data_IF_661855173863
#
_entry.id   IF_661855173863
#
_cell.length_a   1.000
_cell.length_b   1.000
_cell.length_c   1.000
_cell.angle_alpha   90.00
_cell.angle_beta   90.00
_cell.angle_gamma   90.00
#
_symmetry.space_group_name_H-M   'P 1'
#
loop_
_entity.id
_entity.type
_entity.pdbx_description
1 polymer ?
#
# COMPACT_ATOMS: atom_id res chain seq x y z
N UNK A 1 14.02 35.46 0.78
CA UNK A 1 14.16 34.19 -0.22
C UNK A 1 14.39 32.91 0.35
N UNK A 2 13.46 32.46 1.15
CA UNK A 2 13.91 31.25 1.84
C UNK A 2 12.68 30.29 2.70
N UNK A 3 11.53 29.78 1.71
CA UNK A 3 10.20 29.56 2.54
C UNK A 3 9.95 28.27 1.63
N UNK A 4 10.70 27.66 1.21
CA UNK A 4 10.48 26.71 0.25
C UNK A 4 11.13 25.04 0.08
N UNK A 5 12.09 25.54 1.04
CA UNK A 5 12.67 24.19 1.10
C UNK A 5 12.50 22.84 2.64
N UNK A 6 11.47 23.21 3.09
CA UNK A 6 11.21 22.08 4.25
C UNK A 6 9.73 21.21 3.81
N UNK A 7 9.14 21.86 3.67
CA UNK A 7 7.85 21.24 2.90
C UNK A 7 7.86 20.47 2.06
N UNK A 8 9.52 20.16 0.94
CA UNK A 8 9.61 19.40 -0.19
C UNK A 8 10.37 18.31 0.40
N UNK A 9 10.97 18.47 1.39
CA UNK A 9 11.85 17.08 2.15
C UNK A 9 11.09 16.53 2.29
N UNK A 10 10.12 16.80 3.73
CA UNK A 10 9.39 14.98 3.79
C UNK A 10 8.77 14.71 2.58
N UNK A 11 7.70 15.32 1.58
CA UNK A 11 7.28 14.71 0.46
C UNK A 11 8.61 14.02 -0.22
N UNK A 12 9.66 14.72 -0.34
CA UNK A 12 10.46 13.74 -0.97
C UNK A 12 11.23 12.56 -0.25
N UNK A 13 10.93 12.51 1.32
CA UNK A 13 11.26 11.36 2.01
C UNK A 13 9.97 10.22 1.64
N UNK A 14 8.66 10.48 1.99
CA UNK A 14 7.40 9.81 1.64
C UNK A 14 7.50 9.57 0.04
N UNK A 15 8.01 10.09 -1.12
CA UNK A 15 8.38 10.07 -2.36
C UNK A 15 9.61 8.82 -2.79
N UNK A 16 10.38 9.07 -2.00
CA UNK A 16 11.24 8.50 -2.16
C UNK A 16 11.25 6.84 -1.16
N UNK A 17 10.63 6.58 -0.14
CA UNK A 17 9.86 5.52 -0.02
C UNK A 17 9.18 4.98 -0.60
N UNK A 18 8.41 5.82 -1.20
CA UNK A 18 6.99 4.79 -2.06
C UNK A 18 7.53 4.51 -3.36
N UNK A 19 9.02 5.12 -3.94
CA UNK A 19 9.53 4.65 -5.12
C UNK A 19 10.31 3.66 -4.73
N UNK A 20 10.90 3.49 -3.75
CA UNK A 20 11.85 2.30 -3.48
C UNK A 20 11.01 1.17 -3.13
N UNK A 21 9.68 1.19 -2.47
CA UNK A 21 9.06 0.13 -2.17
C UNK A 21 8.30 -0.33 -3.69
N UNK A 22 8.18 0.76 -4.57
CA UNK A 22 7.42 0.24 -5.62
C UNK A 22 8.13 -0.14 -7.23
N UNK A 23 9.04 0.36 -6.96
CA UNK A 23 10.31 0.52 -7.74
C UNK A 23 11.43 -0.75 -8.00
N UNK A 24 11.80 -1.80 -6.43
CA UNK A 24 12.38 -2.37 -6.43
C UNK A 24 11.64 -3.62 -6.56
N UNK A 25 11.99 -4.18 -7.53
CA UNK A 25 11.14 -5.78 -7.81
C UNK A 25 11.33 -6.70 -6.26
N UNK A 26 10.27 -6.74 -5.56
CA UNK A 26 9.85 -7.65 -4.51
C UNK A 26 9.90 -8.85 -4.86
N UNK A 27 9.88 -9.91 -5.89
CA UNK A 27 9.56 -10.61 -6.48
C UNK A 27 8.12 -11.52 -6.91
N UNK A 28 7.12 -10.22 -6.64
CA UNK A 28 6.04 -10.28 -6.74
C UNK A 28 5.69 -9.67 -8.20
N UNK A 29 6.37 -8.82 -8.70
CA UNK A 29 5.96 -8.30 -9.97
C UNK A 29 6.70 -8.90 -11.38
N UNK A 30 7.47 -9.85 -11.06
CA UNK A 30 8.05 -10.73 -12.21
C UNK A 30 7.94 -12.34 -12.40
N UNK A 31 6.76 -12.47 -11.51
CA UNK A 31 6.49 -14.16 -11.52
C UNK A 31 7.11 -14.55 -11.47
N UNK A 32 8.62 -14.58 -10.64
CA UNK A 32 9.63 -15.20 -10.18
C UNK A 32 9.11 -15.98 -8.88
N UNK A 33 8.74 -17.31 -9.57
CA UNK A 33 8.56 -17.97 -7.71
C UNK A 33 9.40 -17.62 -6.61
N UNK A 34 9.30 -17.66 -5.44
CA UNK A 34 10.01 -17.14 -4.38
C UNK A 34 9.94 -18.78 -4.05
N UNK A 35 10.94 -19.41 -4.66
CA UNK A 35 11.07 -21.04 -4.49
C UNK A 35 12.14 -20.83 -2.99
N UNK A 36 11.65 -20.94 -1.82
CA UNK A 36 12.53 -20.82 -0.53
C UNK A 36 13.73 -21.77 -1.37
N UNK A 37 14.57 -21.40 -0.97
CA UNK A 37 15.95 -22.99 -2.13
C UNK A 37 16.47 -23.63 -0.75
N UNK A 38 15.62 -23.75 0.39
CA UNK A 38 15.96 -24.37 1.80
C UNK A 38 15.63 -25.58 1.31
N UNK A 39 16.45 -26.48 0.63
CA UNK A 39 16.63 -28.23 0.10
C UNK A 39 16.57 -28.53 1.90
N UNK A 40 16.01 -28.51 2.53
CA UNK A 40 16.04 -29.59 3.95
C UNK A 40 14.53 -30.46 4.14
N UNK A 41 14.85 -31.65 2.93
CA UNK A 41 13.89 -32.31 3.57
C UNK A 41 13.34 -33.31 3.99
N UNK A 42 12.07 -32.17 4.80
CA UNK A 42 10.92 -32.38 5.61
C UNK A 42 9.63 -32.24 4.69
N UNK A 43 9.21 -33.52 4.12
CA UNK A 43 7.89 -33.49 3.48
C UNK A 43 6.61 -32.76 4.24
N UNK A 44 6.47 -31.82 4.21
CA UNK A 44 5.05 -31.03 4.27
C UNK A 44 4.38 -31.70 3.19
N UNK A 45 3.98 -33.14 3.44
CA UNK A 45 2.71 -32.88 3.11
C UNK A 45 1.54 -32.66 3.12
N UNK A 46 0.94 -31.20 1.87
CA UNK A 46 0.42 -30.35 1.55
C UNK A 46 -0.55 -31.21 1.19
N UNK A 47 -1.85 -30.75 2.09
CA UNK A 47 -3.11 -31.83 1.37
C UNK A 47 -3.93 -31.35 1.10
N UNK A 48 -3.54 -31.73 -0.25
CA UNK A 48 -4.69 -31.07 -1.75
C UNK A 48 -5.70 -31.52 -1.26
N UNK A 49 -6.23 -30.52 -0.23
CA UNK A 49 -7.90 -29.95 -0.62
C UNK A 49 -8.58 -29.99 -1.94
N UNK A 50 -8.58 -30.62 -2.40
CA UNK A 50 -9.13 -30.60 -3.72
C UNK A 50 -10.44 -29.83 -3.84
N UNK A 51 -10.38 -28.68 -4.22
CA UNK A 51 -12.21 -27.71 -4.29
C UNK A 51 -12.09 -27.45 -5.36
N UNK A 52 -13.38 -27.78 -5.83
CA UNK A 52 -13.88 -27.47 -7.44
C UNK A 52 -13.78 -26.71 -7.94
N UNK A 53 -12.82 -25.40 -8.14
CA UNK A 53 -13.14 -23.86 -8.12
C UNK A 53 -14.37 -24.02 -10.20
N UNK A 54 -15.41 -23.37 -9.84
CA UNK A 54 -16.31 -23.05 -11.01
C UNK A 54 -15.61 -22.94 -11.62
N UNK A 55 -14.36 -22.80 -12.60
CA UNK A 55 -14.06 -22.16 -13.72
C UNK A 55 -13.92 -23.89 -14.07
N UNK A 56 -14.08 -24.44 -15.18
CA UNK A 56 -13.64 -25.65 -16.29
C UNK A 56 -12.35 -24.97 -16.54
N UNK A 57 -11.64 -25.73 -16.14
CA UNK A 57 -9.83 -25.64 -16.26
C UNK A 57 -9.80 -27.26 -16.35
N UNK A 58 -9.46 -28.10 -17.18
CA UNK A 58 -8.89 -29.16 -17.17
C UNK A 58 -7.80 -29.68 -16.87
N UNK A 59 -6.56 -28.47 -16.91
CA UNK A 59 -5.21 -28.05 -16.20
C UNK A 59 -5.04 -27.40 -15.27
N UNK A 60 -4.59 -27.89 -14.00
CA UNK A 60 -4.31 -27.43 -13.12
C UNK A 60 -3.32 -26.50 -12.79
N UNK A 61 -2.44 -26.80 -13.67
CA UNK A 61 -1.24 -25.96 -13.79
C UNK A 61 -1.11 -25.00 -14.61
N UNK A 62 -2.16 -24.86 -15.56
CA UNK A 62 -2.73 -23.55 -16.37
C UNK A 62 -3.40 -22.38 -15.14
N UNK A 63 -4.17 -22.74 -14.45
CA UNK A 63 -5.09 -22.08 -13.41
C UNK A 63 -4.01 -21.55 -12.52
N UNK A 64 -3.26 -22.37 -12.21
CA UNK A 64 -1.95 -21.71 -11.03
C UNK A 64 -1.60 -20.87 -11.62
N UNK A 65 -0.96 -20.81 -13.16
CA UNK A 65 0.12 -20.12 -13.64
C UNK A 65 -0.91 -18.47 -14.33
N UNK A 66 -2.25 -18.43 -14.48
CA UNK A 66 -3.24 -17.77 -14.71
C UNK A 66 -2.85 -16.50 -13.32
N UNK A 67 -3.40 -17.40 -11.80
CA UNK A 67 -3.24 -16.88 -10.45
C UNK A 67 -1.88 -16.50 -10.41
N UNK A 68 -0.63 -16.57 -10.54
CA UNK A 68 0.76 -16.37 -10.22
C UNK A 68 0.27 -15.15 -10.98
N UNK A 69 0.37 -15.24 -12.88
CA UNK A 69 0.58 -13.81 -13.16
C UNK A 69 -0.75 -12.66 -12.64
N UNK A 70 -1.42 -13.03 -11.73
CA UNK A 70 -2.49 -11.55 -11.74
C UNK A 70 -2.51 -11.55 -10.20
N UNK A 71 -1.14 -12.29 -9.35
CA UNK A 71 -0.96 -12.22 -8.09
C UNK A 71 -0.80 -10.24 -7.79
N UNK A 72 0.16 -10.17 -8.11
CA UNK A 72 0.83 -8.66 -7.65
C UNK A 72 -0.38 -7.75 -7.99
N UNK A 73 -1.46 -8.27 -9.32
CA UNK A 73 -2.29 -7.07 -9.60
C UNK A 73 -3.66 -6.91 -7.91
N UNK A 74 -3.69 -8.07 -8.10
CA UNK A 74 -4.60 -8.57 -6.57
C UNK A 74 -4.23 -7.61 -5.07
N UNK A 75 -2.82 -8.27 -5.11
CA UNK A 75 -2.10 -7.16 -3.88
C UNK A 75 -2.13 -5.93 -3.97
N UNK A 76 -1.64 -5.47 -5.11
CA UNK A 76 -1.86 -3.82 -5.29
C UNK A 76 -3.35 -3.26 -5.18
N UNK A 77 -4.26 -3.80 -5.53
CA UNK A 77 -5.77 -3.06 -5.69
C UNK A 77 -5.98 -3.08 -3.82
N UNK A 78 -5.38 -4.30 -3.13
CA UNK A 78 -5.88 -4.39 -1.59
C UNK A 78 -5.08 -3.36 -0.76
N UNK A 79 -3.56 -3.45 -1.25
CA UNK A 79 -2.84 -2.43 -0.19
C UNK A 79 -2.78 -0.85 -1.01
N UNK A 80 -2.66 -0.79 -1.94
CA UNK A 80 -2.31 0.76 -2.73
C UNK A 80 -3.70 0.93 -4.23
N UNK A 81 -4.72 0.87 -3.79
CA UNK A 81 -5.75 0.89 -4.63
C UNK A 81 -5.54 2.21 -5.59
N UNK A 82 -5.12 3.65 -4.56
CA UNK A 82 -4.41 4.72 -5.81
C UNK A 82 -3.37 4.44 -6.48
N UNK A 83 -2.37 3.86 -6.70
CA UNK A 83 -1.67 2.90 -7.81
C UNK A 83 -2.50 2.53 -9.19
N UNK A 84 -3.78 1.96 -8.88
CA UNK A 84 -4.54 1.14 -10.00
C UNK A 84 -4.97 2.52 -11.01
N UNK A 85 -4.68 2.50 -12.34
CA UNK A 85 -5.41 2.46 -13.25
C UNK A 85 -7.24 2.69 -12.89
N UNK A 86 -7.68 3.55 -13.25
CA UNK A 86 -9.47 3.32 -13.47
C UNK A 86 -9.48 2.04 -14.21
N UNK A 87 -10.80 1.49 -14.01
CA UNK A 87 -11.28 0.68 -15.19
C UNK A 87 -10.20 -0.96 -15.24
N UNK A 88 -9.26 -1.07 -14.49
CA UNK A 88 -8.39 -2.32 -14.40
C UNK A 88 -9.76 -3.27 -13.98
N UNK A 89 -9.70 -4.17 -14.65
CA UNK A 89 -10.27 -5.66 -13.80
C UNK A 89 -9.39 -6.54 -13.84
N UNK A 90 -9.93 -6.59 -12.19
CA UNK A 90 -9.16 -7.94 -11.40
C UNK A 90 -9.66 -9.15 -11.45
N UNK A 91 -8.75 -10.29 -11.66
CA UNK A 91 -8.97 -11.65 -11.58
C UNK A 91 -9.40 -12.04 -9.75
N UNK A 92 -10.51 -12.49 -9.84
CA UNK A 92 -11.15 -12.97 -7.96
C UNK A 92 -10.87 -14.02 -7.63
N UNK A 93 -10.45 -14.22 -7.17
CA UNK A 93 -9.95 -15.84 -6.80
C UNK A 93 -11.27 -16.30 -5.64
N UNK A 94 -12.08 -15.84 -5.38
CA UNK A 94 -13.16 -15.53 -4.69
C UNK A 94 -14.29 -17.41 -5.10
N UNK A 95 -14.12 -18.24 -4.35
CA UNK A 95 -15.04 -19.45 -4.64
C UNK A 95 -16.56 -19.18 -4.10
N UNK A 96 -16.63 -18.30 -2.70
CA UNK A 96 -18.16 -18.27 -2.38
C UNK A 96 -18.32 -16.95 -2.33
N UNK A 97 -19.14 -16.20 -2.82
CA UNK A 97 -19.60 -14.94 -2.68
C UNK A 97 -20.39 -14.58 -0.99
N UNK A 98 -20.70 -15.13 -0.33
CA UNK A 98 -20.62 -15.08 1.10
C UNK A 98 -19.08 -15.02 1.74
N UNK A 99 -18.10 -15.74 1.46
CA UNK A 99 -16.88 -15.27 2.62
C UNK A 99 -16.11 -14.58 1.12
N UNK A 100 -15.41 -13.57 2.24
CA UNK A 100 -14.29 -12.59 1.81
C UNK A 100 -12.80 -13.56 1.56
N UNK A 101 -12.14 -13.17 0.85
CA UNK A 101 -10.90 -13.83 0.82
C UNK A 101 -9.68 -13.23 1.44
N UNK A 102 -8.70 -13.69 2.03
CA UNK A 102 -7.47 -13.61 2.54
C UNK A 102 -6.76 -11.94 2.18
N UNK A 103 -6.89 -11.77 1.53
CA UNK A 103 -6.14 -10.31 0.46
C UNK A 103 -7.20 -9.51 0.69
N UNK A 104 -8.69 -9.39 0.48
CA UNK A 104 -10.04 -8.59 1.12
C UNK A 104 -9.63 -8.53 2.54
N UNK A 105 -9.93 -9.61 3.16
CA UNK A 105 -10.01 -9.27 4.98
C UNK A 105 -8.77 -8.53 4.97
N UNK A 106 -7.43 -8.79 4.71
CA UNK A 106 -6.30 -7.96 4.97
C UNK A 106 -6.26 -6.35 4.43
N UNK A 107 -7.08 -6.14 3.45
CA UNK A 107 -7.27 -4.68 2.18
C UNK A 107 -7.14 -3.66 3.47
N UNK A 108 -8.02 -3.92 4.37
CA UNK A 108 -8.53 -1.97 4.94
C UNK A 108 -7.14 -2.08 6.47
N UNK A 109 -6.79 -3.41 6.95
CA UNK A 109 -6.02 -3.23 8.52
C UNK A 109 -4.23 -2.67 7.59
N UNK A 110 -4.18 -3.33 6.52
CA UNK A 110 -2.69 -2.91 5.97
C UNK A 110 -2.83 -1.70 5.41
N UNK A 111 -4.11 -0.99 4.99
CA UNK A 111 -4.06 0.41 4.30
C UNK A 111 -4.07 1.22 5.62
N UNK A 112 -4.56 0.88 6.58
CA UNK A 112 -4.22 1.26 7.70
C UNK A 112 -2.93 1.61 8.67
N UNK A 113 -2.26 0.43 8.47
CA UNK A 113 -0.65 0.45 9.01
C UNK A 113 0.48 0.96 7.64
N UNK A 114 0.06 1.13 6.55
CA UNK A 114 0.78 1.80 5.34
C UNK A 114 0.64 3.83 5.64
N UNK A 115 -0.83 3.75 5.83
CA UNK A 115 -1.29 5.59 6.40
C UNK A 115 -0.39 6.07 7.78
N UNK A 116 -0.68 5.10 8.87
CA UNK A 116 0.47 4.94 10.00
C UNK A 116 1.79 5.27 10.05
N UNK A 117 2.44 4.18 8.89
CA UNK A 117 4.00 4.58 8.56
C UNK A 117 3.83 5.87 8.04
N UNK A 118 3.03 6.13 7.10
CA UNK A 118 3.43 7.58 6.18
C UNK A 118 3.31 8.64 7.23
N UNK A 119 2.47 8.75 7.99
CA UNK A 119 2.27 9.90 9.22
C UNK A 119 3.42 9.78 10.03
N UNK A 120 3.92 8.78 10.47
CA UNK A 120 5.06 8.48 11.40
C UNK A 120 6.74 9.14 10.69
N UNK A 121 6.73 8.86 9.36
CA UNK A 121 8.02 8.98 8.26
C UNK A 121 7.58 10.38 8.58
N UNK A 122 6.69 11.62 8.01
CA UNK A 122 6.64 12.72 8.18
C UNK A 122 6.61 13.43 9.61
N UNK A 123 6.31 12.66 10.20
CA UNK A 123 6.27 13.16 12.45
C UNK A 123 7.56 14.20 12.42
N UNK A 124 8.57 14.49 11.91
CA UNK A 124 9.48 15.24 12.44
C UNK A 124 9.21 16.61 11.93
N UNK A 125 8.83 16.31 10.30
CA UNK A 125 8.77 17.49 9.26
C UNK A 125 7.52 18.06 10.13
N UNK A 126 6.67 17.99 10.61
CA UNK A 126 5.49 18.27 10.81
C UNK A 126 5.68 18.68 12.42
N UNK A 127 6.13 18.19 13.18
CA UNK A 127 6.43 18.65 14.52
C UNK A 127 7.17 19.94 14.81
N UNK A 128 8.34 20.04 13.54
CA UNK A 128 9.36 21.44 12.86
C UNK A 128 8.36 22.59 12.53
N UNK A 129 7.33 21.84 11.84
CA UNK A 129 6.49 23.15 10.81
C UNK A 129 5.48 23.32 11.91
N UNK A 130 4.66 22.76 13.26
CA UNK A 130 3.91 23.42 14.36
C UNK A 130 5.00 23.97 15.06
N UNK A 131 6.13 23.89 15.33
CA UNK A 131 6.90 24.64 16.30
C UNK A 131 7.00 25.86 15.70
N UNK A 132 7.34 26.32 14.34
CA UNK A 132 7.44 27.41 13.51
C UNK A 132 6.13 28.33 13.36
N UNK A 133 5.07 27.35 13.36
CA UNK A 133 3.56 28.24 12.72
C UNK A 133 2.93 28.27 13.78
N UNK A 134 2.97 28.16 15.02
CA UNK A 134 2.31 27.90 16.30
C UNK A 134 2.41 29.49 16.79
N UNK A 135 3.50 29.90 16.81
CA UNK A 135 3.78 31.24 17.39
C UNK A 135 3.41 32.44 16.09
N UNK A 136 3.66 32.71 15.42
CA UNK A 136 2.87 32.83 13.90
C UNK A 136 1.31 33.12 14.50
N UNK A 137 0.57 32.07 14.21
CA UNK A 137 -0.59 31.84 14.25
C UNK A 137 -1.27 32.43 15.69
N UNK A 138 -0.58 32.29 16.71
CA UNK A 138 -0.73 32.86 17.94
C UNK A 138 -0.78 34.65 17.81
N UNK A 139 -0.09 35.66 16.63
CA UNK A 139 0.10 36.46 16.28
C UNK A 139 -0.65 37.05 15.57
N UNK A 140 -1.25 36.13 14.55
CA UNK A 140 -2.26 37.19 13.49
C UNK A 140 -3.86 36.69 14.58
N UNK A 141 -3.89 35.85 15.16
CA UNK A 141 -5.32 35.75 16.00
C UNK A 141 -5.63 36.55 17.28
N UNK A 142 -4.16 37.79 17.62
CA UNK A 142 -4.00 38.59 18.85
C UNK A 142 -3.35 39.87 17.80
N UNK A 143 -4.11 39.64 16.66
CA UNK A 143 -4.09 41.35 15.58
C UNK A 143 -5.51 41.67 15.99
N UNK A 144 -5.05 43.67 16.17
CA UNK A 144 -6.54 44.10 16.24
C UNK A 144 -7.24 44.17 14.90
N UNK A 145 -6.93 44.08 13.68
CA UNK A 145 -7.62 44.09 12.30
C UNK A 145 -7.99 42.82 11.97
N UNK A 146 -9.44 42.46 12.15
CA UNK A 146 -10.27 41.45 11.80
C UNK A 146 -9.94 40.78 11.02
N UNK A 147 -9.73 41.15 9.53
CA UNK A 147 -9.72 41.13 8.48
C UNK A 147 -8.11 40.08 8.47
N UNK A 148 -7.32 40.50 9.11
CA UNK A 148 -6.04 39.35 9.84
C UNK A 148 -6.22 38.42 10.43
N UNK A 149 -7.03 38.45 11.29
CA UNK A 149 -7.40 37.00 12.37
C UNK A 149 -8.05 36.18 11.43
N UNK A 150 -8.63 36.61 10.67
CA UNK A 150 -9.64 35.63 10.21
C UNK A 150 -8.91 35.33 8.60
N UNK A 151 -7.34 35.43 8.62
CA UNK A 151 -6.40 34.31 7.71
C UNK A 151 -5.61 33.90 8.60
N UNK A 152 -5.63 33.70 9.88
CA UNK A 152 -5.32 32.29 10.94
C UNK A 152 -5.96 31.20 10.64
#
# INVERSE_FOLDING_TARGET
MAMQMGEREGVMKVAGWQKTYYTTDSGIQSGANTVRSDDDGMDFHSKYATYTTTTVTENPAELESQLTMTRAQRVRQAMFPETMTEGTTIISTQMDSSQQTNVQKLAEPSQMLKAAIIHLINYQDDAELATRAVPELTKLLNDDDQVVVNKA
#
